data_IF_405507078519
#
_entry.id   IF_405507078519
#
_cell.length_a   1.000
_cell.length_b   1.000
_cell.length_c   1.000
_cell.angle_alpha   90.00
_cell.angle_beta   90.00
_cell.angle_gamma   90.00
#
_symmetry.space_group_name_H-M   'P 1'
#
loop_
_entity.id
_entity.type
_entity.pdbx_description
1 polymer ?
#
# COMPACT_ATOMS: atom_id res chain seq x y z
N UNK A 1 -20.21 -9.28 6.41
CA UNK A 1 -19.84 -10.48 6.36
C UNK A 1 -20.32 -11.91 7.13
N UNK A 2 -20.69 -11.80 8.74
CA UNK A 2 -21.92 -12.18 9.11
C UNK A 2 -23.21 -13.04 8.88
N UNK A 3 -23.77 -11.54 8.32
CA UNK A 3 -25.09 -11.28 7.81
C UNK A 3 -25.62 -11.65 6.45
N UNK A 4 -24.52 -11.89 5.02
CA UNK A 4 -24.23 -12.80 3.85
C UNK A 4 -23.99 -14.15 4.48
N UNK A 5 -22.92 -14.35 5.02
CA UNK A 5 -22.30 -16.04 4.88
C UNK A 5 -22.39 -16.84 6.20
N UNK A 6 -23.32 -16.31 7.02
CA UNK A 6 -22.89 -16.93 8.33
C UNK A 6 -22.06 -17.05 9.35
N UNK A 7 -22.22 -17.62 10.31
CA UNK A 7 -21.49 -18.00 11.37
C UNK A 7 -20.15 -18.86 10.78
N UNK A 8 -19.96 -19.70 9.63
CA UNK A 8 -18.67 -20.35 9.58
C UNK A 8 -17.81 -19.83 8.72
N UNK A 9 -17.98 -18.21 8.91
CA UNK A 9 -17.09 -17.18 8.38
C UNK A 9 -16.62 -16.39 9.53
N UNK A 10 -16.50 -16.60 10.28
CA UNK A 10 -15.51 -16.02 11.64
C UNK A 10 -14.16 -16.14 11.68
N UNK A 11 -13.47 -17.45 10.78
CA UNK A 11 -12.25 -17.19 10.67
C UNK A 11 -11.36 -16.45 9.71
N UNK A 12 -12.70 -16.42 8.94
CA UNK A 12 -12.07 -15.78 7.50
C UNK A 12 -12.00 -14.14 7.62
N UNK A 13 -12.76 -13.86 8.68
CA UNK A 13 -12.77 -12.75 9.77
C UNK A 13 -11.54 -12.43 10.35
N UNK A 14 -10.80 -13.15 11.24
CA UNK A 14 -9.84 -13.14 11.75
C UNK A 14 -8.74 -12.79 11.05
N UNK A 15 -8.65 -13.85 9.87
CA UNK A 15 -7.44 -13.90 8.98
C UNK A 15 -7.17 -12.56 8.06
N UNK A 16 -8.46 -11.98 7.57
CA UNK A 16 -9.04 -10.58 7.31
C UNK A 16 -8.22 -9.60 7.71
N UNK A 17 -8.65 -9.65 9.26
CA UNK A 17 -7.92 -8.53 10.38
C UNK A 17 -6.05 -8.26 10.63
N UNK A 18 -5.77 -9.84 10.70
CA UNK A 18 -4.52 -10.12 10.54
C UNK A 18 -3.91 -9.22 9.42
N UNK A 19 -4.54 -9.69 8.38
CA UNK A 19 -3.80 -8.79 6.76
C UNK A 19 -3.51 -7.67 7.08
N UNK A 20 -4.76 -7.31 7.45
CA UNK A 20 -4.70 -5.29 7.73
C UNK A 20 -3.48 -4.08 7.31
N UNK A 21 -2.63 -4.78 8.49
CA UNK A 21 -1.43 -3.98 8.32
C UNK A 21 -0.83 -4.12 7.60
N UNK A 22 -0.45 -5.64 7.24
CA UNK A 22 0.56 -6.04 5.61
C UNK A 22 -0.02 -5.55 5.02
N UNK A 23 -1.19 -5.34 4.63
CA UNK A 23 -1.74 -4.54 3.21
C UNK A 23 -1.79 -2.82 3.14
N UNK A 24 -1.64 -2.30 4.17
CA UNK A 24 -1.33 -1.17 5.10
C UNK A 24 -0.10 -0.88 4.45
N UNK A 25 1.09 -1.72 5.18
CA UNK A 25 2.80 -1.23 4.91
C UNK A 25 2.90 -1.45 2.80
N UNK A 26 2.05 -2.45 2.45
CA UNK A 26 2.21 -2.57 0.92
C UNK A 26 1.97 -1.48 0.36
N UNK A 27 0.86 -0.60 0.40
CA UNK A 27 0.06 0.48 -0.07
C UNK A 27 1.51 1.38 0.27
N UNK A 28 1.61 1.31 1.74
CA UNK A 28 2.72 2.51 1.72
C UNK A 28 4.26 2.17 0.63
N UNK A 29 4.67 0.88 0.57
CA UNK A 29 5.49 0.77 -0.19
C UNK A 29 5.36 1.16 -1.34
N UNK A 30 4.24 0.97 -2.52
CA UNK A 30 3.82 0.87 -3.52
C UNK A 30 3.67 2.49 -4.09
N UNK A 31 3.07 3.15 -2.86
CA UNK A 31 3.79 5.13 -3.07
C UNK A 31 4.94 5.45 -2.93
N UNK A 32 5.78 4.86 -2.27
CA UNK A 32 7.56 5.25 -1.96
C UNK A 32 8.19 4.71 -3.23
N UNK A 33 7.77 3.38 -4.03
CA UNK A 33 8.45 2.88 -5.37
C UNK A 33 7.56 4.25 -6.30
N UNK A 34 6.40 3.89 -6.28
CA UNK A 34 5.80 5.09 -7.64
C UNK A 34 6.68 6.57 -7.35
N UNK A 35 6.78 6.82 -6.36
CA UNK A 35 7.70 7.93 -6.26
C UNK A 35 9.06 8.10 -6.88
N UNK A 36 10.26 7.00 -6.46
CA UNK A 36 10.83 6.80 -6.72
C UNK A 36 11.29 6.79 -8.55
N UNK A 37 10.07 5.86 -8.63
CA UNK A 37 10.42 5.30 -10.50
C UNK A 37 9.92 7.05 -11.07
N UNK A 38 8.55 8.25 -10.42
CA UNK A 38 8.47 8.91 -11.03
C UNK A 38 9.35 10.21 -10.88
N UNK A 39 10.87 10.24 -10.16
CA UNK A 39 12.07 10.95 -10.04
C UNK A 39 13.07 9.99 -10.98
N UNK A 40 12.38 9.11 -11.54
CA UNK A 40 13.73 8.74 -12.95
C UNK A 40 14.59 7.32 -12.09
N UNK A 41 14.26 6.71 -11.45
CA UNK A 41 15.11 5.55 -10.76
C UNK A 41 14.33 4.08 -10.74
N UNK A 42 13.74 3.73 -12.06
CA UNK A 42 13.28 2.63 -12.02
C UNK A 42 13.52 1.25 -11.33
N UNK A 43 15.08 1.08 -11.86
CA UNK A 43 15.72 0.24 -11.53
C UNK A 43 15.67 -0.21 -9.58
N UNK A 44 15.54 0.74 -8.70
CA UNK A 44 15.20 0.47 -7.35
C UNK A 44 13.61 -0.13 -7.23
N UNK A 45 13.18 -0.24 -8.22
CA UNK A 45 11.57 -0.73 -8.03
C UNK A 45 12.15 -2.49 -8.02
N UNK A 46 12.72 -2.29 -9.16
CA UNK A 46 12.74 -4.01 -9.54
C UNK A 46 13.79 -4.71 -8.81
N UNK A 47 14.76 -3.73 -8.11
CA UNK A 47 15.97 -4.36 -7.05
C UNK A 47 14.64 -4.41 -5.62
N UNK A 48 13.72 -3.96 -5.41
CA UNK A 48 12.84 -3.88 -4.27
C UNK A 48 12.10 -5.26 -4.70
N UNK A 49 11.75 -5.67 -5.69
CA UNK A 49 11.13 -6.99 -6.24
C UNK A 49 11.66 -7.93 -5.82
N UNK A 50 13.26 -7.97 -6.84
CA UNK A 50 13.78 -8.87 -6.75
C UNK A 50 14.59 -9.61 -5.25
N UNK A 51 14.40 -8.63 -4.28
CA UNK A 51 14.86 -9.03 -3.08
C UNK A 51 13.57 -9.52 -2.46
N UNK A 52 12.66 -8.88 -2.60
CA UNK A 52 11.34 -9.32 -1.61
C UNK A 52 10.66 -10.45 -2.18
N UNK A 53 10.86 -11.23 -3.27
CA UNK A 53 10.44 -12.31 -4.15
C UNK A 53 10.79 -13.72 -3.34
N UNK A 54 11.82 -13.75 -3.69
CA UNK A 54 12.80 -14.95 -3.07
C UNK A 54 12.38 -15.12 -1.64
N UNK A 55 12.55 -14.10 -0.71
CA UNK A 55 11.78 -14.53 0.95
C UNK A 55 10.46 -15.00 0.57
N UNK A 56 9.44 -13.94 0.12
CA UNK A 56 8.22 -14.25 -0.20
C UNK A 56 7.80 -15.55 -0.11
N UNK A 57 8.68 -16.22 -1.80
CA UNK A 57 8.35 -17.66 -2.06
C UNK A 57 9.07 -18.37 -0.64
N UNK A 58 9.71 -18.06 -0.35
CA UNK A 58 10.63 -18.89 0.79
C UNK A 58 9.59 -18.93 2.37
N UNK A 59 9.38 -18.33 2.65
CA UNK A 59 7.86 -17.94 3.76
C UNK A 59 7.10 -18.34 3.39
N UNK A 60 6.33 -18.68 2.08
CA UNK A 60 5.00 -19.45 1.91
C UNK A 60 5.47 -20.94 1.90
N UNK A 61 6.36 -21.23 1.33
CA UNK A 61 6.93 -22.66 1.28
C UNK A 61 6.96 -23.49 2.70
N UNK A 62 7.62 -22.38 3.67
CA UNK A 62 8.08 -22.71 4.99
C UNK A 62 6.18 -22.53 5.85
N UNK A 63 5.50 -21.55 5.88
CA UNK A 63 4.67 -21.45 6.87
C UNK A 63 3.34 -22.10 6.30
N UNK A 64 2.94 -22.18 5.00
CA UNK A 64 1.43 -22.65 4.49
C UNK A 64 1.43 -24.06 5.29
N UNK A 65 2.52 -25.35 4.81
CA UNK A 65 2.82 -25.85 5.32
C UNK A 65 2.28 -26.96 6.81
N UNK A 66 2.85 -25.77 7.28
CA UNK A 66 3.07 -25.93 9.09
C UNK A 66 2.05 -25.16 9.46
N UNK A 67 0.80 -24.17 8.89
CA UNK A 67 0.02 -23.26 9.73
C UNK A 67 -1.57 -23.08 9.03
N UNK A 68 -1.00 -24.04 7.75
CA UNK A 68 -2.16 -23.10 6.79
C UNK A 68 -2.46 -22.25 6.26
N UNK A 69 -4.14 -21.79 6.65
CA UNK A 69 -4.05 -20.41 5.54
C UNK A 69 -4.01 -19.72 6.72
N UNK A 70 -3.23 -19.62 8.17
CA UNK A 70 -2.53 -18.50 9.04
C UNK A 70 -1.59 -18.44 9.21
N UNK A 71 -0.54 -19.61 8.05
CA UNK A 71 0.64 -19.67 7.51
C UNK A 71 0.72 -18.61 6.84
N UNK A 72 -0.01 -18.57 5.66
CA UNK A 72 -0.41 -17.61 4.24
C UNK A 72 -0.70 -16.45 5.03
N UNK A 73 -1.28 -15.98 6.24
CA UNK A 73 -1.64 -14.71 6.65
C UNK A 73 -0.41 -14.00 6.97
N UNK A 74 0.39 -14.75 7.85
CA UNK A 74 1.46 -14.53 8.29
C UNK A 74 2.70 -14.24 6.96
N UNK A 75 3.27 -15.14 6.06
CA UNK A 75 3.69 -14.93 5.25
C UNK A 75 3.96 -13.46 4.42
N UNK A 76 2.38 -13.34 4.21
CA UNK A 76 1.76 -12.03 3.44
C UNK A 76 2.13 -11.35 4.03
N UNK A 77 1.84 -10.48 6.00
CA UNK A 77 2.10 -9.64 6.11
C UNK A 77 4.01 -9.45 6.60
N UNK A 78 4.52 -10.53 6.52
CA UNK A 78 6.33 -10.40 6.79
C UNK A 78 6.76 -9.70 5.25
N UNK A 79 6.09 -10.84 4.72
CA UNK A 79 6.79 -9.89 2.97
C UNK A 79 6.11 -8.71 2.70
N UNK A 80 5.36 -8.17 3.08
CA UNK A 80 4.70 -6.80 2.70
C UNK A 80 5.29 -5.96 3.49
N UNK A 81 5.67 -6.46 4.65
CA UNK A 81 6.85 -5.41 5.65
C UNK A 81 8.08 -5.23 4.97
N UNK A 82 8.40 -6.67 4.63
CA UNK A 82 9.75 -6.48 4.06
C UNK A 82 10.10 -5.55 2.72
N UNK A 83 9.06 -6.21 1.68
CA UNK A 83 9.11 -4.92 0.70
C UNK A 83 8.81 -3.79 1.04
N UNK A 84 7.97 -3.09 2.17
CA UNK A 84 8.41 -1.51 2.60
C UNK A 84 9.20 -1.32 3.17
N UNK A 85 10.25 -2.17 3.88
CA UNK A 85 11.87 -1.49 4.50
C UNK A 85 12.80 -1.35 3.11
N UNK A 86 12.55 -2.59 2.39
CA UNK A 86 13.36 -2.59 1.20
C UNK A 86 13.38 -1.14 0.29
N UNK A 87 11.71 -0.90 -0.16
CA UNK A 87 11.33 0.35 -0.63
C UNK A 87 11.85 1.11 -0.15
N UNK A 88 11.57 1.37 1.35
CA UNK A 88 12.18 3.02 2.36
C UNK A 88 13.69 3.28 1.76
N UNK A 89 14.56 1.72 2.31
CA UNK A 89 16.27 2.05 1.90
C UNK A 89 15.92 2.79 0.72
N UNK A 90 15.71 1.58 -0.41
CA UNK A 90 16.28 2.37 -1.72
C UNK A 90 15.99 3.90 -1.98
N UNK A 91 15.00 4.34 -1.32
CA UNK A 91 14.37 5.74 -1.54
C UNK A 91 15.16 6.60 -0.64
N UNK A 92 15.45 5.95 0.84
CA UNK A 92 16.79 7.30 1.16
C UNK A 92 17.82 7.07 0.50
N UNK A 93 18.47 5.69 0.03
CA UNK A 93 19.52 6.37 -0.56
C UNK A 93 19.72 6.91 -2.12
N UNK A 94 18.53 7.27 -2.56
CA UNK A 94 18.47 7.86 -4.11
C UNK A 94 18.32 9.48 -3.49
N UNK A 95 17.14 10.05 -2.87
CA UNK A 95 16.67 11.06 -1.78
C UNK A 95 17.37 11.43 -0.94
N UNK A 96 18.39 10.62 -0.52
CA UNK A 96 18.93 11.37 1.05
C UNK A 96 17.82 11.83 1.77
N UNK A 97 16.46 11.90 1.64
CA UNK A 97 15.56 12.14 2.28
C UNK A 97 14.92 11.08 3.27
N UNK A 98 14.16 11.64 4.47
CA UNK A 98 13.78 10.14 5.38
C UNK A 98 11.86 10.29 4.36
N UNK A 99 11.55 8.65 4.77
CA UNK A 99 10.43 8.51 4.12
C UNK A 99 8.97 9.39 5.08
N UNK A 100 9.20 9.41 6.11
CA UNK A 100 8.04 10.10 6.95
C UNK A 100 7.21 11.04 6.34
N UNK A 101 8.12 12.08 5.72
CA UNK A 101 7.69 13.18 5.21
C UNK A 101 6.65 12.89 4.22
N UNK A 102 6.83 11.92 3.03
CA UNK A 102 6.04 11.02 2.26
C UNK A 102 4.63 10.72 2.71
N UNK A 103 4.72 10.73 4.43
CA UNK A 103 3.44 9.57 4.90
C UNK A 103 2.47 10.45 5.39
N UNK A 104 2.63 11.93 5.97
CA UNK A 104 2.52 12.85 6.41
C UNK A 104 2.19 13.99 5.40
N UNK A 105 0.87 13.71 5.24
CA UNK A 105 0.04 15.11 4.08
C UNK A 105 0.57 16.80 4.79
N UNK A 106 1.61 17.51 4.11
CA UNK A 106 1.96 18.69 4.97
C UNK A 106 0.95 19.65 5.01
N UNK A 107 0.79 20.57 5.64
CA UNK A 107 -0.92 21.48 5.64
C UNK A 107 -0.82 22.46 4.33
N UNK A 108 0.50 22.46 3.62
CA UNK A 108 0.21 23.31 2.56
C UNK A 108 -0.61 22.21 1.47
N UNK A 109 -0.18 20.95 1.35
CA UNK A 109 -0.75 20.01 0.48
C UNK A 109 -2.63 19.83 0.83
N UNK A 110 -2.95 20.00 1.83
CA UNK A 110 -4.16 20.00 2.57
C UNK A 110 -5.02 21.23 1.85
N UNK A 111 -4.18 22.51 1.78
CA UNK A 111 -4.49 23.59 1.02
C UNK A 111 -4.70 23.57 -0.62
N UNK A 112 -4.20 23.17 -1.14
CA UNK A 112 -3.88 22.67 -2.44
C UNK A 112 -5.01 21.64 -2.78
N UNK A 113 -5.32 21.16 -2.31
CA UNK A 113 -6.49 19.99 -2.14
C UNK A 113 -7.73 20.87 -2.09
N UNK A 114 -7.94 21.80 -0.94
CA UNK A 114 -9.09 22.88 -0.56
C UNK A 114 -9.19 23.48 -2.01
N UNK A 115 -8.46 24.24 -2.95
CA UNK A 115 -8.38 24.89 -3.49
C UNK A 115 -8.92 24.04 -4.80
N UNK A 116 -8.33 22.91 -5.15
CA UNK A 116 -8.29 22.27 -6.41
C UNK A 116 -10.57 21.78 -5.96
N UNK A 117 -10.53 21.49 -4.95
CA UNK A 117 -11.96 21.16 -4.55
C UNK A 117 -12.88 22.11 -4.49
N UNK A 118 -12.29 23.79 -4.74
CA UNK A 118 -12.99 24.97 -4.60
C UNK A 118 -13.70 24.87 -5.90
N UNK A 119 -12.21 24.74 -6.72
CA UNK A 119 -12.39 24.70 -8.46
C UNK A 119 -13.25 23.56 -9.05
N UNK A 120 -13.18 22.54 -8.78
CA UNK A 120 -13.90 21.44 -9.07
C UNK A 120 -15.47 21.98 -9.09
N UNK A 121 -15.83 22.65 -8.03
CA UNK A 121 -17.34 22.81 -7.40
C UNK A 121 -17.62 23.87 -8.00
N UNK A 122 -16.71 24.87 -8.32
CA UNK A 122 -17.15 26.15 -8.99
C UNK A 122 -17.26 25.61 -10.72
N UNK A 123 -16.19 24.74 -11.34
CA UNK A 123 -16.53 24.20 -12.91
C UNK A 123 -18.10 23.29 -12.94
N UNK A 124 -18.61 22.58 -11.88
CA UNK A 124 -19.42 21.59 -11.81
C UNK A 124 -20.67 23.07 -11.43
N UNK A 125 -20.54 24.00 -11.21
CA UNK A 125 -21.46 25.07 -11.16
C UNK A 125 -22.05 25.73 -12.49
N UNK A 126 -20.72 25.90 -12.82
CA UNK A 126 -20.54 26.48 -14.69
C UNK A 126 -21.04 25.24 -15.29
N UNK A 127 -20.88 24.45 -15.26
CA UNK A 127 -21.88 23.39 -16.30
C UNK A 127 -22.85 23.92 -16.61
N UNK A 128 -23.14 24.01 -18.18
CA UNK A 128 -24.56 24.54 -18.29
C UNK A 128 -25.58 22.96 -18.33
N UNK A 129 -26.44 23.53 -17.67
CA UNK A 129 -27.30 21.99 -17.55
C UNK A 129 -27.38 21.28 -18.93
N UNK A 130 -27.22 20.23 -18.86
CA UNK A 130 -27.82 19.19 -19.90
C UNK A 130 -29.21 18.65 -19.56
N UNK A 131 -30.08 20.21 -19.83
CA UNK A 131 -31.51 20.07 -19.72
C UNK A 131 -32.20 19.81 -21.44
N UNK A 132 -32.07 18.68 -21.50
CA UNK A 132 -32.85 18.73 -22.83
C UNK A 132 -33.68 16.97 -23.80
#
# INVERSE_FOLDING_TARGET
VELVYGSDFRPAIALGLSLLPGVSLLGIANVISATTVGRGYPIYSLYTALGSTPLTVALYLLLVPALGATGAAFASTLSYALNFALAAHYYRRVTGRRVWPLLVPTRGELDDYRRLLGLARERLRRAPGVAG
#
